data_IF_938301171944
#
_entry.id   IF_938301171944
#
_cell.length_a   1.000
_cell.length_b   1.000
_cell.length_c   1.000
_cell.angle_alpha   90.00
_cell.angle_beta   90.00
_cell.angle_gamma   90.00
#
_symmetry.space_group_name_H-M   'P 1'
#
loop_
_entity.id
_entity.type
_entity.pdbx_description
1 polymer ?
#
# COMPACT_ATOMS: atom_id res chain seq x y z
N UNK A 1 -15.81 -18.67 12.16
CA UNK A 1 -14.55 -19.06 12.69
C UNK A 1 -14.26 -20.25 12.02
N UNK A 2 -14.72 -21.54 12.24
CA UNK A 2 -14.73 -22.76 11.44
C UNK A 2 -14.16 -23.27 10.46
N UNK A 3 -14.91 -22.35 9.27
CA UNK A 3 -14.02 -21.91 7.85
C UNK A 3 -12.91 -21.73 8.27
N UNK A 4 -12.44 -20.66 8.30
CA UNK A 4 -11.02 -20.10 8.53
C UNK A 4 -9.86 -20.65 8.97
N UNK A 5 -10.38 -22.00 10.59
CA UNK A 5 -9.89 -23.08 11.20
C UNK A 5 -9.75 -24.24 10.06
N UNK A 6 -10.86 -24.66 9.27
CA UNK A 6 -10.67 -25.82 8.46
C UNK A 6 -9.71 -25.26 7.41
N UNK A 7 -9.40 -23.90 6.81
CA UNK A 7 -8.75 -23.43 5.93
C UNK A 7 -7.29 -23.70 6.29
N UNK A 8 -6.96 -22.82 7.59
CA UNK A 8 -6.07 -22.71 8.05
C UNK A 8 -5.33 -24.60 8.38
N UNK A 9 -5.61 -25.52 8.82
CA UNK A 9 -5.89 -27.01 9.49
C UNK A 9 -5.37 -27.67 7.66
N UNK A 10 -5.79 -27.25 6.52
CA UNK A 10 -6.21 -28.12 5.06
C UNK A 10 -4.72 -28.40 4.85
N UNK A 11 -4.33 -29.72 4.51
CA UNK A 11 -2.94 -29.80 4.08
C UNK A 11 -3.28 -29.96 2.30
N UNK A 12 -3.94 -29.82 1.93
CA UNK A 12 -4.81 -30.07 0.76
C UNK A 12 -4.12 -28.67 -0.03
N UNK A 13 -4.35 -28.83 -1.45
CA UNK A 13 -4.52 -27.21 -1.71
C UNK A 13 -5.73 -26.87 -1.77
N UNK A 14 -5.08 -25.34 -1.46
CA UNK A 14 -6.61 -24.51 -1.22
C UNK A 14 -6.42 -23.21 -1.37
N UNK A 15 -7.53 -22.31 -1.64
CA UNK A 15 -7.33 -20.83 -2.24
C UNK A 15 -8.33 -20.07 -1.26
N UNK A 16 -8.32 -18.92 -0.88
CA UNK A 16 -9.31 -18.20 -0.23
C UNK A 16 -9.27 -16.71 -1.18
N UNK A 17 -11.12 -16.46 -1.80
CA UNK A 17 -11.04 -14.89 -2.57
C UNK A 17 -12.03 -14.29 -1.36
N UNK A 18 -12.09 -13.48 -2.06
CA UNK A 18 -12.62 -12.13 -0.97
C UNK A 18 -12.88 -10.96 -1.95
N UNK A 19 -13.98 -10.18 -1.84
CA UNK A 19 -14.70 -9.19 -2.52
C UNK A 19 -14.84 -7.88 -1.75
N UNK A 20 -14.96 -6.58 -2.78
CA UNK A 20 -15.23 -5.31 -1.99
C UNK A 20 -16.26 -5.01 -1.38
N UNK A 21 -17.19 -5.71 -1.37
CA UNK A 21 -18.23 -6.15 -0.70
C UNK A 21 -18.95 -6.90 0.98
N UNK A 22 -17.92 -7.60 1.26
CA UNK A 22 -17.43 -8.42 2.31
C UNK A 22 -17.65 -9.85 1.81
N UNK A 23 -18.37 -10.23 1.21
CA UNK A 23 -18.04 -11.75 0.28
C UNK A 23 -17.06 -12.42 0.31
N UNK A 24 -16.89 -13.58 0.93
CA UNK A 24 -15.58 -14.47 0.53
C UNK A 24 -15.62 -15.78 0.31
N UNK A 25 -14.74 -16.36 0.06
CA UNK A 25 -14.89 -18.09 -0.07
C UNK A 25 -13.85 -18.68 0.53
N UNK A 26 -13.81 -19.82 0.98
CA UNK A 26 -12.54 -20.24 1.25
C UNK A 26 -12.64 -21.77 0.67
N UNK A 27 -11.89 -21.91 -0.04
CA UNK A 27 -12.01 -23.65 -0.59
C UNK A 27 -10.80 -24.96 -0.42
N UNK A 28 -10.63 -25.77 -0.02
CA UNK A 28 -9.48 -27.11 0.52
C UNK A 28 -9.65 -28.07 -0.52
N UNK A 29 -9.03 -28.76 -0.02
CA UNK A 29 -9.16 -30.34 -0.54
C UNK A 29 -9.30 -30.77 -1.84
N UNK A 30 -8.47 -29.56 -2.66
CA UNK A 30 -8.39 -30.14 -4.24
C UNK A 30 -6.78 -30.83 -4.61
N UNK A 31 -6.32 -31.30 -5.51
CA UNK A 31 -5.28 -31.87 -5.78
C UNK A 31 -4.34 -30.79 -7.03
N UNK A 32 -5.33 -29.61 -6.54
CA UNK A 32 -4.66 -28.94 -7.67
C UNK A 32 -4.79 -27.29 -7.26
N UNK A 33 -3.23 -26.31 -6.90
CA UNK A 33 -3.85 -24.72 -6.89
C UNK A 33 -4.79 -24.04 -7.54
N UNK A 34 -4.24 -24.50 -9.17
CA UNK A 34 -5.24 -23.58 -10.01
C UNK A 34 -6.82 -23.99 -9.98
N UNK A 35 -7.31 -25.23 -9.88
CA UNK A 35 -8.47 -25.67 -9.76
C UNK A 35 -9.19 -25.00 -7.92
N UNK A 36 -8.25 -25.49 -7.03
CA UNK A 36 -8.18 -24.54 -5.92
C UNK A 36 -9.10 -23.02 -6.07
N UNK A 37 -8.41 -21.96 -6.67
CA UNK A 37 -8.42 -20.91 -6.89
C UNK A 37 -9.50 -20.54 -7.27
N UNK A 38 -9.79 -21.72 -8.60
CA UNK A 38 -10.73 -21.43 -9.60
C UNK A 38 -12.17 -21.38 -8.78
N UNK A 39 -12.32 -22.40 -7.95
CA UNK A 39 -13.48 -22.63 -7.06
C UNK A 39 -13.66 -22.05 -6.30
N UNK A 40 -12.49 -21.06 -5.51
CA UNK A 40 -12.72 -20.22 -4.35
C UNK A 40 -13.34 -18.35 -5.29
N UNK A 41 -12.76 -18.13 -6.86
CA UNK A 41 -13.60 -17.13 -7.18
C UNK A 41 -15.03 -17.47 -7.23
N UNK A 42 -15.20 -18.62 -8.21
CA UNK A 42 -16.33 -19.19 -8.42
C UNK A 42 -17.05 -19.13 -7.92
N UNK A 43 -16.82 -19.36 -6.31
CA UNK A 43 -18.13 -19.70 -5.21
C UNK A 43 -18.69 -18.28 -4.89
N UNK A 44 -16.95 -17.29 -4.14
CA UNK A 44 -16.94 -16.03 -3.49
C UNK A 44 -18.01 -15.23 -4.54
N UNK A 45 -17.99 -15.29 -5.62
CA UNK A 45 -18.78 -14.54 -7.26
C UNK A 45 -20.31 -14.79 -7.01
N UNK A 46 -20.40 -15.89 -6.92
CA UNK A 46 -22.00 -16.44 -6.55
C UNK A 46 -23.07 -15.50 -6.51
N UNK A 47 -23.26 -14.88 -5.51
CA UNK A 47 -24.16 -13.57 -5.17
C UNK A 47 -23.70 -12.26 -5.83
N UNK A 48 -22.79 -12.28 -6.70
CA UNK A 48 -22.24 -10.62 -7.25
C UNK A 48 -22.98 -10.73 -8.51
N UNK A 49 -23.61 -9.31 -8.51
CA UNK A 49 -24.10 -9.00 -9.98
C UNK A 49 -23.10 -7.83 -10.96
N UNK A 50 -22.76 -7.24 -9.95
CA UNK A 50 -21.99 -6.38 -10.21
C UNK A 50 -20.55 -6.90 -10.63
N UNK A 51 -19.97 -6.64 -12.00
CA UNK A 51 -19.00 -6.92 -12.33
C UNK A 51 -17.16 -5.98 -11.84
N UNK A 52 -18.18 -5.15 -11.27
CA UNK A 52 -16.99 -4.24 -10.75
C UNK A 52 -16.58 -4.81 -9.25
N UNK A 53 -17.70 -5.64 -8.82
CA UNK A 53 -18.07 -5.96 -7.04
C UNK A 53 -17.33 -7.26 -7.32
N UNK A 54 -16.44 -8.15 -8.35
CA UNK A 54 -16.36 -9.65 -8.06
C UNK A 54 -15.27 -9.76 -7.39
N UNK A 55 -14.96 -10.75 -6.59
CA UNK A 55 -13.79 -10.97 -5.74
C UNK A 55 -12.16 -11.44 -6.35
N UNK A 56 -11.23 -11.05 -6.00
CA UNK A 56 -10.10 -11.82 -6.24
C UNK A 56 -9.55 -12.43 -5.60
N UNK A 57 -8.54 -13.69 -6.02
CA UNK A 57 -8.02 -14.47 -4.83
C UNK A 57 -6.81 -13.44 -3.80
N UNK A 58 -7.02 -13.57 -3.08
CA UNK A 58 -6.28 -12.93 -1.74
C UNK A 58 -4.96 -14.12 -0.96
N UNK A 59 -5.83 -15.09 -1.07
CA UNK A 59 -4.52 -16.56 -0.30
C UNK A 59 -4.42 -17.61 -1.18
N UNK A 60 -3.21 -18.58 -1.60
CA UNK A 60 -3.07 -19.95 -1.98
C UNK A 60 -2.07 -20.46 -1.34
N UNK A 61 -2.54 -21.82 -0.98
CA UNK A 61 -1.53 -22.79 0.35
C UNK A 61 -1.79 -21.83 1.48
N UNK A 62 -2.46 -21.05 2.22
CA UNK A 62 -1.79 -20.26 3.48
C UNK A 62 -0.74 -19.05 2.72
N UNK A 63 -0.41 -19.04 1.82
CA UNK A 63 0.23 -17.90 1.36
C UNK A 63 -0.60 -16.76 0.91
N UNK A 64 -0.68 -15.30 1.70
CA UNK A 64 -1.23 -14.41 1.10
C UNK A 64 -0.45 -13.85 -0.31
N UNK A 65 -0.96 -13.40 -1.25
CA UNK A 65 -0.17 -13.19 -2.67
C UNK A 65 0.07 -11.58 -2.32
N UNK A 66 0.91 -11.27 -2.98
CA UNK A 66 1.52 -9.42 -3.13
C UNK A 66 0.61 -8.72 -3.26
N UNK A 67 0.59 -7.36 -2.46
CA UNK A 67 -0.38 -6.76 -2.56
C UNK A 67 -0.53 -5.99 -4.25
N UNK A 68 0.50 -6.13 -4.66
CA UNK A 68 0.53 -5.50 -5.95
C UNK A 68 -0.10 -6.72 -7.40
N UNK A 69 -0.07 -7.91 -6.73
CA UNK A 69 -1.00 -8.95 -7.83
C UNK A 69 -2.24 -8.72 -7.27
N UNK A 70 -2.80 -8.66 -6.03
CA UNK A 70 -4.09 -8.41 -5.38
C UNK A 70 -4.25 -7.25 -6.20
N UNK A 71 -3.68 -5.82 -6.31
CA UNK A 71 -4.32 -5.00 -7.08
C UNK A 71 -4.58 -5.21 -9.13
N UNK A 72 -3.42 -5.91 -9.39
CA UNK A 72 -4.01 -6.14 -10.91
C UNK A 72 -4.99 -6.73 -10.61
N UNK A 73 -5.69 -7.80 -10.14
CA UNK A 73 -6.47 -8.13 -9.82
C UNK A 73 -8.12 -7.40 -9.79
N UNK A 74 -7.49 -6.26 -9.21
CA UNK A 74 -8.77 -5.52 -8.78
C UNK A 74 -8.82 -4.35 -9.87
N UNK A 75 -7.94 -4.39 -10.85
CA UNK A 75 -7.83 -3.62 -11.87
C UNK A 75 -8.51 -3.91 -13.05
N UNK A 76 -8.46 -5.41 -12.77
CA UNK A 76 -9.01 -6.43 -14.06
C UNK A 76 -10.00 -6.12 -13.86
N UNK A 77 -10.79 -6.04 -12.84
CA UNK A 77 -12.25 -6.41 -12.17
C UNK A 77 -12.96 -4.63 -12.18
N UNK A 78 -12.56 -3.88 -11.84
CA UNK A 78 -12.55 -2.37 -12.09
C UNK A 78 -11.55 -1.55 -12.25
N UNK A 79 -11.16 -1.10 -14.00
CA UNK A 79 -10.34 -0.85 -14.69
C UNK A 79 -10.52 0.99 -14.16
N UNK A 80 -12.17 1.56 -13.37
CA UNK A 80 -11.87 2.84 -12.58
C UNK A 80 -11.12 3.27 -11.36
N UNK A 81 -10.30 2.38 -11.11
CA UNK A 81 -9.73 2.10 -9.85
C UNK A 81 -7.91 3.28 -10.24
N UNK A 82 -7.78 2.84 -11.82
CA UNK A 82 -6.85 3.39 -11.60
C UNK A 82 -7.06 5.18 -11.76
N UNK A 83 -8.15 5.79 -12.26
CA UNK A 83 -8.80 7.40 -11.10
C UNK A 83 -8.85 7.33 -9.99
N UNK A 84 -8.18 6.72 -9.30
CA UNK A 84 -8.99 6.83 -7.74
C UNK A 84 -7.88 6.41 -6.96
N UNK A 85 -7.69 7.47 -5.99
CA UNK A 85 -6.23 7.50 -5.03
C UNK A 85 -6.27 6.14 -4.40
N UNK A 86 -5.10 5.65 -4.84
CA UNK A 86 -4.52 3.95 -4.12
C UNK A 86 -3.65 4.26 -2.81
N UNK A 87 -4.16 3.14 -1.78
CA UNK A 87 -3.26 3.43 -0.68
C UNK A 87 -1.93 2.80 -0.37
N UNK A 88 -0.95 3.31 0.33
CA UNK A 88 0.18 3.28 0.31
C UNK A 88 0.77 2.71 1.26
N UNK A 89 0.84 1.33 1.33
CA UNK A 89 0.86 0.19 2.42
C UNK A 89 2.03 -0.17 2.48
N UNK A 90 2.74 -0.46 1.70
CA UNK A 90 4.47 -0.89 1.64
C UNK A 90 5.42 -0.18 0.81
N UNK A 91 5.26 0.65 1.44
CA UNK A 91 6.08 2.18 1.15
C UNK A 91 7.90 1.57 1.86
N UNK A 92 8.62 1.11 0.78
CA UNK A 92 9.78 0.83 1.14
C UNK A 92 10.77 2.36 0.68
N UNK A 93 11.83 2.11 1.43
CA UNK A 93 12.63 3.59 1.85
C UNK A 93 14.07 2.62 1.29
N UNK A 94 14.89 3.22 -0.09
CA UNK A 94 16.09 2.65 -0.36
C UNK A 94 17.31 2.73 0.86
N UNK A 95 18.04 1.96 0.60
CA UNK A 95 19.25 2.46 1.13
C UNK A 95 19.48 3.37 2.08
N UNK A 96 19.74 4.50 1.53
CA UNK A 96 20.20 5.96 1.54
C UNK A 96 19.21 6.56 1.84
N UNK A 97 18.49 6.48 1.41
CA UNK A 97 16.47 7.05 2.56
C UNK A 97 16.64 6.65 3.25
N UNK A 98 16.83 5.19 3.73
CA UNK A 98 16.69 4.41 4.89
C UNK A 98 17.93 5.34 6.20
N UNK A 99 19.01 5.40 5.57
CA UNK A 99 20.19 5.76 6.25
C UNK A 99 19.95 7.68 6.67
N UNK A 100 19.41 8.03 5.59
CA UNK A 100 19.11 9.36 6.05
C UNK A 100 18.48 9.85 7.34
N UNK A 101 16.96 8.83 6.72
CA UNK A 101 16.25 8.53 8.08
C UNK A 101 16.20 8.63 9.57
N UNK A 102 17.50 7.69 9.42
CA UNK A 102 17.88 7.32 10.72
C UNK A 102 18.75 8.45 11.58
N UNK A 103 19.58 8.68 10.56
CA UNK A 103 20.34 10.18 10.91
C UNK A 103 19.32 11.21 11.46
N UNK A 104 18.40 11.29 10.77
CA UNK A 104 17.70 12.57 10.93
C UNK A 104 16.93 12.40 12.06
N UNK A 105 16.57 10.88 12.80
CA UNK A 105 15.38 10.96 14.20
C UNK A 105 16.93 11.30 15.07
N UNK A 106 18.07 11.54 15.38
CA UNK A 106 19.07 11.93 16.42
C UNK A 106 19.17 13.58 16.30
N UNK A 107 18.50 14.44 15.10
CA UNK A 107 18.36 15.65 14.92
C UNK A 107 17.97 16.45 16.25
N UNK A 108 17.61 17.68 16.66
CA UNK A 108 17.56 18.98 17.18
C UNK A 108 15.99 18.70 16.70
N UNK A 109 14.91 19.37 17.51
CA UNK A 109 13.40 20.73 17.07
C UNK A 109 13.41 20.76 15.69
N UNK A 110 12.00 21.11 15.56
CA UNK A 110 11.60 21.66 13.92
C UNK A 110 12.59 20.99 12.87
N UNK A 111 12.23 19.61 12.47
CA UNK A 111 12.90 19.08 11.43
C UNK A 111 11.97 18.15 10.44
N UNK A 112 11.81 18.13 9.56
CA UNK A 112 11.04 17.32 8.44
C UNK A 112 11.70 16.37 7.99
N UNK A 113 11.22 15.50 7.19
CA UNK A 113 11.78 14.27 6.05
C UNK A 113 10.94 14.36 4.83
N UNK A 114 10.98 14.72 3.68
CA UNK A 114 10.29 14.47 2.65
C UNK A 114 10.97 13.20 1.62
N UNK A 115 9.60 12.93 0.46
CA UNK A 115 10.17 11.61 0.24
C UNK A 115 9.19 11.56 -1.24
N UNK A 116 9.41 11.23 -2.44
CA UNK A 116 9.00 10.98 -3.45
C UNK A 116 8.57 9.19 -3.60
N UNK A 117 7.84 9.23 -4.46
CA UNK A 117 7.34 7.65 -4.64
C UNK A 117 8.11 7.12 -6.00
N UNK A 118 9.19 7.91 -6.60
CA UNK A 118 10.41 7.26 -7.56
C UNK A 118 11.96 8.01 -6.64
N UNK A 119 11.56 8.24 -5.84
CA UNK A 119 13.01 7.82 -4.82
C UNK A 119 14.15 9.08 -4.24
N UNK A 120 13.65 10.46 -4.95
CA UNK A 120 14.16 11.63 -4.22
C UNK A 120 14.04 11.38 -2.87
N UNK A 121 14.85 11.94 -2.06
CA UNK A 121 13.95 12.57 -0.85
C UNK A 121 15.33 13.76 -0.04
N UNK A 122 14.46 14.55 0.60
CA UNK A 122 15.46 15.51 1.28
C UNK A 122 14.55 15.51 3.10
N UNK A 123 15.93 16.17 3.85
CA UNK A 123 15.31 16.28 5.23
C UNK A 123 15.97 17.84 5.22
N UNK A 124 15.41 18.49 6.28
CA UNK A 124 15.63 19.90 7.23
C UNK A 124 15.35 19.87 8.79
N UNK A 125 16.21 20.53 9.39
CA UNK A 125 16.49 20.68 10.65
C UNK A 125 16.57 21.76 11.20
N UNK A 126 16.79 22.78 10.24
CA UNK A 126 17.25 24.00 10.67
C UNK A 126 17.22 25.11 10.76
N UNK A 127 15.24 25.28 10.33
CA UNK A 127 14.03 26.01 10.53
C UNK A 127 13.73 26.00 11.82
N UNK A 128 13.18 26.95 12.46
CA UNK A 128 12.88 27.90 13.36
C UNK A 128 11.65 27.29 13.78
N UNK A 129 10.83 26.66 12.90
CA UNK A 129 9.66 25.92 13.19
C UNK A 129 9.46 24.79 12.17
N UNK A 130 8.44 23.62 12.98
CA UNK A 130 8.42 22.51 11.98
C UNK A 130 7.67 22.72 10.37
N UNK A 131 7.12 23.62 10.30
CA UNK A 131 6.60 24.42 9.59
C UNK A 131 7.49 24.51 8.26
N UNK A 132 8.78 25.52 8.96
CA UNK A 132 9.94 25.91 8.18
C UNK A 132 10.55 24.70 7.56
N UNK A 133 11.01 23.55 8.78
CA UNK A 133 11.29 22.43 8.04
C UNK A 133 10.81 21.48 7.15
N UNK A 134 9.59 21.67 6.88
CA UNK A 134 8.86 20.98 6.01
C UNK A 134 8.68 21.90 4.76
N UNK A 135 8.85 22.87 4.90
CA UNK A 135 8.76 23.57 3.48
C UNK A 135 10.34 23.35 2.87
N UNK A 136 11.25 23.91 3.48
CA UNK A 136 12.60 23.02 3.19
C UNK A 136 13.08 21.65 2.50
N UNK A 137 12.20 20.74 3.55
CA UNK A 137 12.85 19.48 2.87
C UNK A 137 11.82 19.76 1.58
N UNK A 138 10.57 19.85 1.90
CA UNK A 138 9.84 19.80 0.33
C UNK A 138 10.40 20.66 -0.88
N UNK A 139 11.11 22.05 -0.76
CA UNK A 139 11.63 22.69 -1.80
C UNK A 139 13.14 22.23 -2.39
N UNK A 140 13.82 20.75 -1.35
CA UNK A 140 14.89 20.45 -1.56
C UNK A 140 14.72 19.05 -2.32
N UNK A 141 13.83 18.44 -2.13
CA UNK A 141 13.32 17.26 -2.46
C UNK A 141 12.82 17.59 -3.70
N UNK A 142 11.79 18.37 -3.84
CA UNK A 142 11.56 18.87 -5.81
C UNK A 142 11.84 19.65 -6.21
N UNK A 143 13.33 19.77 -6.12
CA UNK A 143 13.92 19.96 -7.25
C UNK A 143 15.01 18.78 -7.78
N UNK A 144 14.93 17.88 -7.54
CA UNK A 144 14.87 16.51 -8.23
C UNK A 144 13.71 16.21 -9.49
N UNK A 145 14.57 16.00 -10.56
CA UNK A 145 13.69 15.79 -11.92
C UNK A 145 12.89 14.60 -11.67
N UNK A 146 13.06 13.83 -11.26
CA UNK A 146 12.06 12.61 -11.04
C UNK A 146 10.78 12.98 -10.18
N UNK A 147 11.11 14.30 -9.30
CA UNK A 147 10.02 14.73 -8.55
C UNK A 147 9.02 15.51 -8.95
N UNK A 148 9.56 15.77 -10.41
CA UNK A 148 8.37 16.78 -11.02
C UNK A 148 7.57 15.80 -11.96
N UNK A 149 7.27 14.62 -11.89
CA UNK A 149 6.27 13.64 -12.01
C UNK A 149 6.05 12.95 -11.23
N UNK A 150 6.37 12.49 -9.92
CA UNK A 150 5.78 12.30 -8.41
C UNK A 150 6.04 13.15 -7.15
N UNK A 151 5.64 14.31 -7.29
CA UNK A 151 5.94 15.09 -6.21
C UNK A 151 6.11 14.45 -4.85
N UNK A 152 7.16 15.17 -4.08
CA UNK A 152 7.48 15.27 -2.86
C UNK A 152 6.35 15.29 -1.93
N UNK A 153 6.57 14.81 -1.32
CA UNK A 153 5.66 14.48 0.45
C UNK A 153 6.51 14.24 1.26
N UNK A 154 5.93 14.86 2.68
CA UNK A 154 5.75 14.41 4.04
C UNK A 154 5.88 13.37 4.69
N UNK A 155 6.54 12.72 5.33
CA UNK A 155 6.93 11.31 5.17
C UNK A 155 7.20 11.18 7.08
N UNK A 156 8.13 12.43 7.79
CA UNK A 156 8.50 12.40 9.04
C UNK A 156 8.46 13.96 9.11
N UNK A 157 7.93 14.16 10.80
CA UNK A 157 7.93 15.34 11.60
C UNK A 157 8.15 15.30 12.85
N UNK A 158 9.49 16.32 13.50
CA UNK A 158 9.84 16.25 14.90
C UNK A 158 9.73 14.81 15.04
N UNK A 159 10.50 13.56 14.28
CA UNK A 159 10.68 12.30 14.88
C UNK A 159 9.45 11.52 14.16
N UNK A 160 8.46 11.77 15.08
CA UNK A 160 7.18 10.93 14.32
C UNK A 160 7.16 10.49 12.62
N UNK A 161 6.79 9.08 12.84
CA UNK A 161 6.35 9.08 11.05
C UNK A 161 4.89 9.20 10.93
N UNK A 162 4.74 9.98 9.27
CA UNK A 162 2.94 9.73 8.90
C UNK A 162 2.86 8.32 8.94
N UNK A 163 1.49 7.58 9.08
CA UNK A 163 1.59 6.24 9.31
C UNK A 163 1.02 5.72 7.72
N UNK A 164 1.43 5.14 7.08
CA UNK A 164 1.68 4.24 6.05
C UNK A 164 0.13 3.95 5.63
N UNK A 165 -0.59 3.86 6.67
CA UNK A 165 -2.36 3.43 6.80
C UNK A 165 -3.11 4.82 5.63
N UNK A 166 -2.61 5.70 6.47
CA UNK A 166 -3.03 7.01 6.07
C UNK A 166 -2.69 7.44 4.72
N UNK A 167 -1.78 7.30 3.95
CA UNK A 167 -0.90 7.84 2.47
C UNK A 167 -1.78 7.28 1.49
N UNK A 168 -1.97 8.31 0.48
CA UNK A 168 -2.92 7.60 -0.48
C UNK A 168 -2.05 8.36 -1.73
N UNK A 169 -1.71 7.87 -2.84
CA UNK A 169 -0.79 7.80 -4.12
C UNK A 169 -2.29 8.37 -5.29
N UNK A 170 -2.58 9.49 -5.70
CA UNK A 170 -3.17 10.20 -6.43
C UNK A 170 -2.54 9.59 -8.13
N UNK A 171 -3.88 9.58 -9.11
CA UNK A 171 -3.17 8.81 -10.41
C UNK A 171 -2.20 9.89 -10.70
N UNK A 172 -1.81 10.98 -10.56
CA UNK A 172 -1.03 11.75 -10.63
C UNK A 172 0.55 11.81 -9.92
N UNK A 173 0.84 10.54 -9.12
CA UNK A 173 1.78 10.54 -8.29
C UNK A 173 1.67 10.93 -7.09
N UNK A 174 1.01 12.10 -6.56
CA UNK A 174 0.96 12.91 -5.34
C UNK A 174 0.25 12.33 -4.34
N UNK A 175 0.57 12.48 -3.34
CA UNK A 175 0.42 11.64 -2.11
C UNK A 175 -0.37 12.91 -1.16
N UNK A 176 -1.47 11.88 -0.86
CA UNK A 176 -2.65 12.83 0.59
C UNK A 176 -2.56 11.86 1.62
N UNK A 177 -2.95 12.31 2.67
CA UNK A 177 -2.82 11.58 4.26
C UNK A 177 -1.46 12.24 5.14
N UNK A 178 -0.85 13.55 4.55
CA UNK A 178 0.32 13.52 5.26
C UNK A 178 -0.16 14.90 6.40
N UNK A 179 -1.51 14.53 7.12
CA UNK A 179 -2.07 15.57 7.92
C UNK A 179 -0.56 15.07 9.60
N UNK A 180 -0.59 16.06 10.18
CA UNK A 180 0.08 15.94 11.67
C UNK A 180 -1.32 15.40 12.37
N UNK A 181 -1.34 14.81 13.48
CA UNK A 181 -1.74 14.79 14.65
C UNK A 181 -1.54 15.65 15.28
#
# INVERSE_FOLDING_TARGET
>A
MKALEDYALAKTEKAFAAGPEGQFSAQTGFASATIAAREAIKACDQSVSDSTKRCILINLNGERLPDAVQLAQLLRVDPGLLEKPTPVTDLVLDIDAWRAKEGYREKAEHKAFAISLKGPWARSWEGNSTEEAETEALATCNRNEAAKSAPCFILMRDGMSVPLSELRANPDLSVDGQKPE
#
